data_IF_682335777249
#
_entry.id   IF_682335777249
#
_cell.length_a   1.000
_cell.length_b   1.000
_cell.length_c   1.000
_cell.angle_alpha   90.00
_cell.angle_beta   90.00
_cell.angle_gamma   90.00
#
_symmetry.space_group_name_H-M   'P 1'
#
loop_
_entity.id
_entity.type
_entity.pdbx_description
1 polymer ?
#
# COMPACT_ATOMS: atom_id res chain seq x y z
N UNK A 1 -16.65 3.00 22.62
CA UNK A 1 -16.74 2.87 21.35
C UNK A 1 -16.95 1.24 20.96
N UNK A 2 -18.23 0.62 20.21
CA UNK A 2 -18.25 -0.53 19.63
C UNK A 2 -18.35 -0.44 18.03
N UNK A 3 -17.02 -0.86 17.71
CA UNK A 3 -16.77 -1.55 15.91
C UNK A 3 -18.27 -2.42 15.91
N UNK A 4 -18.86 -2.25 15.13
CA UNK A 4 -19.54 -3.42 14.17
C UNK A 4 -19.01 -3.78 13.09
N UNK A 5 -19.17 -5.17 13.43
CA UNK A 5 -18.69 -6.32 12.33
C UNK A 5 -19.19 -6.34 11.17
N UNK A 6 -18.79 -6.32 10.09
CA UNK A 6 -19.76 -5.93 8.76
C UNK A 6 -20.40 -7.38 8.52
N UNK A 7 -21.27 -7.42 7.65
CA UNK A 7 -22.27 -8.51 7.65
C UNK A 7 -21.39 -8.79 6.33
N UNK A 8 -22.13 -10.34 5.91
CA UNK A 8 -21.28 -11.32 4.52
C UNK A 8 -21.48 -10.70 3.28
N UNK A 9 -23.26 -9.63 3.28
CA UNK A 9 -23.41 -8.45 2.08
C UNK A 9 -22.41 -7.57 2.13
N UNK A 10 -21.96 -7.19 2.94
CA UNK A 10 -21.27 -5.92 3.25
C UNK A 10 -19.92 -6.24 2.71
N UNK A 11 -19.14 -7.88 2.89
CA UNK A 11 -18.13 -7.91 2.84
C UNK A 11 -18.63 -8.05 1.05
N UNK A 12 -19.13 -9.00 0.56
CA UNK A 12 -19.16 -9.29 -0.78
C UNK A 12 -19.41 -8.15 -1.58
N UNK A 13 -20.16 -6.99 -0.99
CA UNK A 13 -20.28 -5.57 -1.97
C UNK A 13 -19.09 -5.05 -2.02
N UNK A 14 -18.04 -4.85 -0.98
CA UNK A 14 -16.68 -4.70 -0.93
C UNK A 14 -16.12 -5.37 -1.75
N UNK A 15 -15.63 -6.28 -1.85
CA UNK A 15 -15.03 -6.95 -2.63
C UNK A 15 -15.47 -6.94 -3.99
N UNK A 16 -16.67 -6.67 -4.49
CA UNK A 16 -17.07 -6.29 -5.83
C UNK A 16 -16.42 -4.82 -6.26
N UNK A 17 -16.83 -4.22 -5.60
CA UNK A 17 -16.54 -2.75 -5.88
C UNK A 17 -14.98 -2.09 -6.02
N UNK A 18 -14.03 -3.14 -5.05
CA UNK A 18 -12.36 -3.19 -5.35
C UNK A 18 -11.87 -4.23 -6.63
N UNK A 19 -13.00 -5.33 -6.85
CA UNK A 19 -12.45 -5.66 -8.41
C UNK A 19 -12.44 -4.67 -9.43
N UNK A 20 -13.95 -3.57 -9.34
CA UNK A 20 -14.11 -3.25 -10.11
C UNK A 20 -12.80 -2.13 -10.04
N UNK A 21 -12.73 -1.52 -9.23
CA UNK A 21 -11.43 -0.34 -9.15
C UNK A 21 -9.79 -0.89 -9.45
N UNK A 22 -9.75 -1.87 -9.06
CA UNK A 22 -8.69 -2.84 -9.46
C UNK A 22 -8.29 -2.89 -11.12
N UNK A 23 -9.21 -2.25 -12.19
CA UNK A 23 -8.99 -2.01 -13.44
C UNK A 23 -8.33 -0.72 -13.55
N UNK A 24 -9.22 0.41 -13.18
CA UNK A 24 -9.00 1.34 -13.00
C UNK A 24 -6.95 1.56 -12.11
N UNK A 25 -7.07 0.93 -11.05
CA UNK A 25 -5.82 0.69 -10.28
C UNK A 25 -4.53 0.29 -11.22
N UNK A 26 -4.92 -0.41 -11.72
CA UNK A 26 -3.91 -1.49 -13.00
C UNK A 26 -3.88 -0.59 -14.25
N UNK A 27 -4.25 0.32 -14.65
CA UNK A 27 -3.92 1.25 -15.49
C UNK A 27 -3.17 2.85 -15.05
N UNK A 28 -3.23 2.51 -13.37
CA UNK A 28 -2.11 4.05 -13.34
C UNK A 28 -0.52 3.60 -13.65
N UNK A 29 0.04 4.65 -14.33
CA UNK A 29 1.63 4.42 -14.21
C UNK A 29 2.34 4.30 -12.74
N UNK A 30 3.36 3.93 -12.36
CA UNK A 30 3.93 4.09 -11.27
C UNK A 30 3.95 5.23 -10.31
N UNK A 31 4.24 6.32 -11.50
CA UNK A 31 4.33 7.52 -10.89
C UNK A 31 2.98 8.24 -10.39
N UNK A 32 1.98 7.62 -11.11
CA UNK A 32 0.47 8.44 -10.50
C UNK A 32 -0.02 7.55 -9.59
N UNK A 33 0.47 6.11 -9.27
CA UNK A 33 -0.08 5.42 -7.69
C UNK A 33 0.75 5.75 -6.70
N UNK A 34 2.62 6.54 -7.08
CA UNK A 34 3.16 6.58 -6.06
C UNK A 34 2.77 8.34 -5.47
N UNK A 35 2.28 8.99 -6.51
CA UNK A 35 1.76 10.48 -6.13
C UNK A 35 0.38 10.19 -5.20
N UNK A 36 -0.79 9.22 -5.33
CA UNK A 36 -1.93 9.19 -4.33
C UNK A 36 -1.43 8.25 -3.32
N UNK A 37 -0.09 7.48 -3.16
CA UNK A 37 0.42 7.10 -1.76
C UNK A 37 0.98 8.01 -0.87
N UNK A 38 1.62 8.95 -1.90
CA UNK A 38 2.27 9.79 -0.89
C UNK A 38 1.84 10.88 -0.71
N UNK A 39 0.42 11.40 -1.21
CA UNK A 39 -0.59 12.09 -0.51
C UNK A 39 -1.40 11.33 0.95
N UNK A 40 -1.64 9.76 0.48
CA UNK A 40 -1.73 9.38 2.24
C UNK A 40 -1.05 9.30 2.75
N UNK A 41 0.15 9.29 2.86
CA UNK A 41 1.42 9.39 3.50
C UNK A 41 1.40 10.38 4.25
N UNK A 42 0.81 11.45 3.58
CA UNK A 42 1.15 12.83 4.28
C UNK A 42 -0.31 12.64 5.09
N UNK A 43 -1.02 12.65 5.09
CA UNK A 43 -2.09 12.46 5.41
C UNK A 43 -2.13 11.60 6.81
N UNK A 44 -1.62 10.24 7.07
CA UNK A 44 -1.26 9.85 8.22
C UNK A 44 -0.20 10.79 8.68
N UNK A 45 0.60 11.03 8.84
CA UNK A 45 1.89 11.88 9.25
C UNK A 45 1.14 13.29 9.79
N UNK A 46 0.17 13.50 9.20
CA UNK A 46 -0.07 14.73 9.97
C UNK A 46 -1.50 14.59 11.32
N UNK A 47 -1.41 13.23 11.18
CA UNK A 47 -2.36 12.95 11.98
C UNK A 47 -1.62 11.77 13.13
N UNK A 48 -0.21 11.87 13.09
CA UNK A 48 0.41 10.67 13.94
C UNK A 48 0.10 10.92 15.41
N UNK A 49 0.02 11.97 15.60
CA UNK A 49 -0.49 11.94 16.98
C UNK A 49 -1.87 11.08 17.58
N UNK A 50 -2.55 11.83 17.08
CA UNK A 50 -4.13 11.64 17.28
C UNK A 50 -4.26 9.61 17.07
N UNK A 51 -3.31 9.61 15.91
CA UNK A 51 -3.37 7.60 15.85
C UNK A 51 -3.20 7.18 16.58
N UNK A 52 -1.74 7.78 17.57
CA UNK A 52 -1.23 6.99 18.40
C UNK A 52 -1.58 7.31 19.66
N UNK A 53 -2.46 8.29 20.06
CA UNK A 53 -3.60 7.92 20.83
C UNK A 53 -4.85 7.07 21.07
N UNK A 54 -5.37 6.51 19.25
CA UNK A 54 -5.93 5.50 19.15
C UNK A 54 -5.56 4.09 19.37
N UNK A 55 -3.83 3.86 19.32
CA UNK A 55 -3.04 2.55 19.18
C UNK A 55 -2.94 2.78 21.19
N UNK A 56 -2.76 3.65 21.55
CA UNK A 56 -2.39 3.59 22.59
C UNK A 56 -3.77 2.90 24.01
N UNK A 57 -4.62 3.54 22.84
CA UNK A 57 -6.33 3.56 23.67
C UNK A 57 -6.64 2.10 23.12
N UNK A 58 -6.47 1.81 21.75
CA UNK A 58 -6.95 0.53 21.89
C UNK A 58 -6.25 -0.80 22.09
N UNK A 59 -4.88 -0.81 22.23
CA UNK A 59 -3.93 -1.67 22.24
C UNK A 59 -3.01 -1.60 24.01
N UNK A 60 -3.32 -0.49 24.22
CA UNK A 60 -2.17 -0.12 25.69
C UNK A 60 -1.00 -0.11 25.85
N UNK A 61 -0.46 -0.13 24.34
CA UNK A 61 1.10 0.36 24.17
C UNK A 61 1.09 2.03 24.70
N UNK A 62 2.48 1.78 25.26
CA UNK A 62 2.72 3.35 25.31
C UNK A 62 3.03 4.37 23.94
N UNK A 63 2.39 5.10 24.60
CA UNK A 63 2.59 6.44 22.85
C UNK A 63 4.11 6.60 22.49
N UNK A 64 5.12 6.49 23.01
CA UNK A 64 6.18 6.12 22.28
C UNK A 64 6.50 5.05 20.94
N UNK A 65 5.39 3.84 21.62
CA UNK A 65 5.94 2.80 20.57
C UNK A 65 5.12 2.61 19.77
N UNK A 66 3.78 3.61 20.01
CA UNK A 66 2.83 3.72 19.14
C UNK A 66 3.16 4.62 18.15
N UNK A 67 3.88 6.01 18.05
CA UNK A 67 4.34 6.54 17.58
C UNK A 67 5.30 5.68 16.54
N UNK A 68 6.27 4.62 17.12
CA UNK A 68 7.20 4.03 16.56
C UNK A 68 6.19 3.49 15.15
N UNK A 69 5.60 2.65 15.34
CA UNK A 69 4.46 1.56 14.77
C UNK A 69 4.11 2.82 13.15
N UNK A 70 3.51 3.91 13.73
CA UNK A 70 3.45 4.81 12.73
C UNK A 70 4.15 5.34 11.67
N UNK A 71 5.37 5.65 12.55
CA UNK A 71 6.67 5.95 11.23
C UNK A 71 6.78 4.63 11.26
N UNK A 72 7.08 3.75 11.45
CA UNK A 72 7.59 2.25 10.34
C UNK A 72 6.67 2.32 9.10
N UNK A 73 4.65 2.59 9.49
CA UNK A 73 3.77 2.50 8.42
C UNK A 73 4.03 3.67 7.18
N UNK A 74 4.68 4.99 8.07
CA UNK A 74 5.48 6.00 6.82
C UNK A 74 6.59 5.59 5.82
N UNK A 75 7.24 5.03 6.45
CA UNK A 75 8.70 4.35 6.07
C UNK A 75 8.06 3.34 4.75
N UNK A 76 7.30 2.62 5.52
CA UNK A 76 6.43 1.61 4.46
C UNK A 76 5.91 1.99 2.99
N UNK A 77 5.53 3.21 3.11
CA UNK A 77 4.62 3.91 2.21
C UNK A 77 6.11 4.50 1.20
N UNK A 78 6.98 5.13 2.14
CA UNK A 78 7.59 5.81 1.46
C UNK A 78 8.32 5.07 0.74
N UNK A 79 9.10 3.94 1.44
CA UNK A 79 9.80 2.62 0.25
C UNK A 79 8.72 2.45 -1.22
N UNK A 80 7.60 1.84 -0.33
CA UNK A 80 6.53 1.80 -1.64
C UNK A 80 6.64 2.68 -3.19
N UNK A 81 6.17 3.85 -3.03
CA UNK A 81 6.18 4.63 -3.62
C UNK A 81 7.60 4.78 -4.25
N UNK A 82 8.66 4.90 -4.04
CA UNK A 82 9.85 5.19 -4.39
C UNK A 82 10.34 3.93 -5.49
N UNK A 83 9.72 2.85 -5.14
CA UNK A 83 10.28 1.27 -4.98
C UNK A 83 9.84 0.64 -6.57
N UNK A 84 8.62 1.33 -6.50
CA UNK A 84 7.41 0.31 -7.05
C UNK A 84 7.72 -0.33 -8.74
N UNK A 85 8.15 0.59 -9.26
CA UNK A 85 8.76 0.29 -10.62
C UNK A 85 10.21 -0.55 -10.83
N UNK A 86 11.25 -0.38 -9.72
CA UNK A 86 12.01 -0.94 -9.65
C UNK A 86 11.45 -2.49 -9.76
N UNK A 87 11.15 -2.73 -8.47
CA UNK A 87 10.53 -4.26 -8.22
C UNK A 87 9.34 -4.90 -8.69
N UNK A 88 8.23 -4.12 -9.50
CA UNK A 88 6.94 -4.77 -10.38
C UNK A 88 7.71 -3.86 -11.83
N UNK A 89 7.92 -3.78 -12.06
CA UNK A 89 8.63 -3.34 -13.65
C UNK A 89 9.05 -4.54 -14.46
N UNK A 90 8.81 -4.49 -16.18
CA UNK A 90 8.71 -5.43 -16.98
C UNK A 90 10.68 -5.36 -17.08
N UNK A 91 11.15 -6.82 -16.26
CA UNK A 91 12.81 -7.01 -16.18
C UNK A 91 13.15 -7.69 -17.72
N UNK A 92 14.34 -7.17 -18.32
CA UNK A 92 14.48 -7.82 -19.85
C UNK A 92 15.14 -8.53 -18.97
N UNK A 93 15.40 -9.91 -19.21
CA UNK A 93 16.75 -10.77 -19.05
C UNK A 93 17.87 -11.22 -20.46
N UNK A 94 18.96 -11.00 -19.96
CA UNK A 94 19.54 -11.37 -21.42
C UNK A 94 19.45 -12.52 -21.64
N UNK A 95 19.14 -13.07 -22.95
CA UNK A 95 19.21 -14.23 -24.15
C UNK A 95 20.61 -14.82 -23.74
N UNK A 96 20.81 -15.93 -23.11
CA UNK A 96 22.28 -16.55 -23.85
C UNK A 96 22.26 -17.01 -24.98
N UNK A 97 23.56 -17.34 -25.25
CA UNK A 97 23.57 -18.25 -26.60
C UNK A 97 23.29 -19.25 -27.14
N UNK A 98 22.35 -20.03 -25.95
CA UNK A 98 21.94 -20.82 -25.96
C UNK A 98 20.36 -20.66 -25.96
N UNK A 99 19.68 -19.27 -26.02
CA UNK A 99 18.30 -19.23 -26.18
C UNK A 99 17.86 -17.72 -26.83
N UNK A 100 19.05 -17.47 -27.98
CA UNK A 100 18.96 -16.22 -28.84
C UNK A 100 17.29 -16.41 -29.88
N UNK A 101 16.93 -17.52 -29.68
CA UNK A 101 15.46 -17.75 -30.66
C UNK A 101 14.48 -17.37 -29.67
N UNK A 102 14.80 -17.69 -28.22
CA UNK A 102 13.88 -17.42 -27.68
C UNK A 102 13.80 -16.44 -26.92
N UNK A 103 13.41 -15.41 -27.60
CA UNK A 103 13.13 -13.86 -27.54
C UNK A 103 11.54 -13.85 -26.86
N UNK A 104 11.39 -13.54 -25.62
CA UNK A 104 10.23 -13.11 -24.92
C UNK A 104 9.58 -11.95 -25.26
N UNK A 105 8.61 -11.89 -26.08
CA UNK A 105 7.77 -10.57 -26.33
C UNK A 105 7.41 -9.54 -24.98
#
# INVERSE_FOLDING_TARGET
DTVTQASDDTVTQAVRDARTASEWWAELTFEQRARRLDRWRGIIARRASELADVVHRDMGKPHPDAMLEIAMALEHLAWASKNARKVLGRRSVRSSLLTVNQAAS
#
